data_IF_362650358023
#
_entry.id   IF_362650358023
#
_cell.length_a   1.000
_cell.length_b   1.000
_cell.length_c   1.000
_cell.angle_alpha   90.00
_cell.angle_beta   90.00
_cell.angle_gamma   90.00
#
_symmetry.space_group_name_H-M   'P 1'
#
loop_
_entity.id
_entity.type
_entity.pdbx_description
1 polymer ?
#
# COMPACT_ATOMS: atom_id res chain seq x y z
N UNK A 1 -80.63 -5.05 40.77
CA UNK A 1 -79.15 -4.72 41.69
C UNK A 1 -78.22 -5.22 40.46
N UNK A 2 -76.97 -4.48 41.11
CA UNK A 2 -75.93 -4.73 39.98
C UNK A 2 -74.36 -5.37 40.42
N UNK A 3 -74.02 -6.05 39.48
CA UNK A 3 -72.72 -5.70 40.34
C UNK A 3 -71.65 -5.56 38.57
N UNK A 4 -71.46 -4.39 38.81
CA UNK A 4 -70.34 -3.80 37.85
C UNK A 4 -68.68 -4.66 38.10
N UNK A 5 -68.40 -4.96 36.99
CA UNK A 5 -66.82 -5.53 37.15
C UNK A 5 -65.79 -4.29 36.20
N UNK A 6 -64.76 -3.40 37.01
CA UNK A 6 -64.39 -2.71 36.45
C UNK A 6 -63.56 -3.19 35.50
N UNK A 7 -63.30 -2.72 34.28
CA UNK A 7 -62.24 -2.11 33.20
C UNK A 7 -61.01 -1.73 33.93
N UNK A 8 -60.12 -1.96 33.98
CA UNK A 8 -58.78 -1.28 34.07
C UNK A 8 -57.81 -1.25 32.93
N UNK A 9 -57.65 -0.06 32.29
CA UNK A 9 -57.26 0.43 31.26
C UNK A 9 -55.27 -0.21 31.77
N UNK A 10 -54.54 -0.74 31.38
CA UNK A 10 -53.29 -0.76 31.83
C UNK A 10 -52.97 -0.13 30.94
N UNK A 11 -52.48 1.50 30.67
CA UNK A 11 -51.63 2.16 29.97
C UNK A 11 -50.05 1.57 29.97
N UNK A 12 -49.64 0.96 29.39
CA UNK A 12 -48.26 1.11 28.89
C UNK A 12 -47.29 1.94 28.45
N UNK A 13 -46.33 2.30 29.11
CA UNK A 13 -45.92 3.63 29.04
C UNK A 13 -44.92 3.09 27.99
N UNK A 14 -44.91 3.57 25.97
CA UNK A 14 -44.36 3.91 25.03
C UNK A 14 -43.23 3.63 25.68
N UNK A 15 -42.11 3.19 26.03
CA UNK A 15 -40.75 3.29 26.36
C UNK A 15 -40.26 3.55 24.54
N UNK A 16 -40.19 4.36 23.89
CA UNK A 16 -39.78 4.56 22.82
C UNK A 16 -37.90 4.07 22.65
N UNK A 17 -37.56 3.30 22.70
CA UNK A 17 -36.52 2.16 22.10
C UNK A 17 -35.92 3.43 20.81
N UNK A 18 -35.36 4.10 21.57
CA UNK A 18 -34.20 4.64 20.33
C UNK A 18 -33.40 3.89 20.52
N UNK A 19 -32.79 3.52 19.23
CA UNK A 19 -31.71 2.60 19.03
C UNK A 19 -30.70 3.76 19.67
N UNK A 20 -29.95 3.31 20.32
CA UNK A 20 -28.87 4.00 20.88
C UNK A 20 -28.00 4.86 19.41
N UNK A 21 -27.90 6.31 19.82
CA UNK A 21 -27.52 6.89 18.03
C UNK A 21 -26.00 6.37 17.81
N UNK A 22 -26.56 5.89 16.63
CA UNK A 22 -25.61 4.68 16.02
C UNK A 22 -24.34 5.25 16.32
N UNK A 23 -23.62 4.55 17.10
CA UNK A 23 -22.20 4.21 17.65
C UNK A 23 -21.54 4.97 16.48
N UNK A 24 -21.19 6.14 16.40
CA UNK A 24 -20.28 6.33 14.95
C UNK A 24 -19.25 5.41 15.35
N UNK A 25 -18.80 4.74 14.35
CA UNK A 25 -18.24 3.70 14.34
C UNK A 25 -16.78 4.84 14.19
N UNK A 26 -16.33 4.88 15.21
CA UNK A 26 -15.50 6.30 15.54
C UNK A 26 -14.41 5.54 14.72
N UNK A 27 -14.57 5.66 13.28
CA UNK A 27 -13.46 5.26 12.40
C UNK A 27 -12.55 6.01 13.00
N UNK A 28 -11.80 5.32 13.78
CA UNK A 28 -10.39 5.47 14.41
C UNK A 28 -9.81 5.01 12.98
N UNK A 29 -9.58 6.36 12.44
CA UNK A 29 -8.79 6.84 11.64
C UNK A 29 -7.51 6.28 12.42
N UNK A 30 -6.92 5.35 13.18
CA UNK A 30 -5.38 4.65 12.94
C UNK A 30 -5.14 5.19 11.64
N UNK A 31 -4.29 6.35 11.21
CA UNK A 31 -4.16 6.93 10.38
C UNK A 31 -2.87 5.32 9.75
N UNK A 32 -3.16 4.95 9.08
CA UNK A 32 -2.67 3.89 8.59
C UNK A 32 -1.38 4.18 7.59
N UNK A 33 -0.37 4.56 8.41
CA UNK A 33 1.01 4.83 8.36
C UNK A 33 1.87 3.30 8.19
N UNK A 34 1.01 2.65 7.57
CA UNK A 34 1.70 1.35 7.33
C UNK A 34 2.21 1.08 5.63
N UNK A 35 1.27 2.57 4.87
CA UNK A 35 1.28 2.22 3.30
C UNK A 35 0.93 4.05 2.53
N UNK A 36 1.56 4.18 1.60
CA UNK A 36 1.28 5.08 1.14
C UNK A 36 1.47 5.21 -0.70
N UNK A 37 0.91 6.14 -1.54
CA UNK A 37 1.22 6.30 -3.16
C UNK A 37 1.88 7.75 -2.97
N UNK A 38 3.02 7.91 -2.32
CA UNK A 38 4.17 8.93 -2.11
C UNK A 38 5.91 8.06 -2.19
N UNK A 39 6.22 9.08 -2.61
CA UNK A 39 7.55 9.17 -2.40
C UNK A 39 8.36 10.21 -1.76
N UNK A 40 9.73 9.86 -1.37
CA UNK A 40 10.48 10.94 -0.70
C UNK A 40 11.36 11.88 -2.71
N UNK A 41 11.34 11.52 -3.38
CA UNK A 41 11.57 11.99 -4.51
C UNK A 41 10.55 13.25 -5.13
N UNK A 42 11.27 14.77 -5.53
CA UNK A 42 10.24 15.66 -6.16
C UNK A 42 9.34 14.73 -7.27
N UNK A 43 10.17 13.75 -7.87
CA UNK A 43 9.69 13.05 -8.96
C UNK A 43 8.41 12.48 -8.97
N UNK A 44 8.58 11.55 -7.76
CA UNK A 44 7.02 11.05 -7.17
C UNK A 44 5.56 12.67 -7.59
N UNK A 45 6.05 13.56 -7.75
CA UNK A 45 4.73 14.75 -7.72
C UNK A 45 4.73 14.78 -8.90
N UNK A 46 5.88 14.61 -9.79
CA UNK A 46 5.81 15.38 -11.22
C UNK A 46 4.81 14.29 -12.38
N UNK A 47 4.34 15.03 -13.38
CA UNK A 47 3.75 14.57 -14.23
C UNK A 47 4.48 13.74 -15.31
N UNK A 48 5.08 12.31 -14.52
CA UNK A 48 5.54 11.23 -15.61
C UNK A 48 4.55 10.47 -16.51
N UNK A 49 4.20 11.14 -17.69
CA UNK A 49 4.01 10.37 -18.60
C UNK A 49 4.42 9.23 -19.10
N UNK A 50 3.25 7.98 -19.82
CA UNK A 50 3.91 6.96 -20.22
C UNK A 50 4.49 6.95 -21.64
N UNK A 51 4.55 8.53 -22.33
CA UNK A 51 5.58 8.68 -23.13
C UNK A 51 7.04 8.88 -22.76
N UNK A 52 7.17 9.42 -21.77
CA UNK A 52 8.67 9.87 -20.95
C UNK A 52 9.11 8.28 -20.58
N UNK A 53 8.02 7.10 -20.52
CA UNK A 53 9.06 5.79 -20.51
C UNK A 53 9.08 5.23 -21.20
N UNK A 54 10.25 4.23 -21.61
CA UNK A 54 10.17 2.93 -22.72
C UNK A 54 8.87 2.66 -23.50
N UNK A 55 7.74 2.32 -22.33
CA UNK A 55 6.87 1.32 -22.64
C UNK A 55 5.12 2.22 -22.68
N UNK A 56 4.92 2.61 -23.37
CA UNK A 56 3.95 3.81 -23.70
C UNK A 56 2.62 3.46 -23.45
N UNK A 57 2.37 2.53 -23.19
CA UNK A 57 1.08 2.63 -22.05
C UNK A 57 0.50 1.81 -20.66
N UNK A 58 1.61 1.64 -19.45
CA UNK A 58 1.29 1.10 -18.60
C UNK A 58 2.47 2.38 -17.40
N UNK A 59 1.53 2.12 -16.31
CA UNK A 59 2.05 3.09 -15.32
C UNK A 59 3.48 2.37 -14.79
N UNK A 60 4.29 2.98 -14.05
CA UNK A 60 5.44 2.53 -13.43
C UNK A 60 5.04 1.08 -12.61
N UNK A 61 4.09 1.30 -11.71
CA UNK A 61 3.77 0.57 -10.94
C UNK A 61 3.97 -0.72 -11.32
N UNK A 62 2.75 -1.01 -12.44
CA UNK A 62 2.38 -2.11 -13.23
C UNK A 62 3.94 -2.91 -13.82
N UNK A 63 4.57 -1.75 -14.67
CA UNK A 63 6.01 -2.34 -15.08
C UNK A 63 7.06 -2.95 -14.44
N UNK A 64 6.83 -2.36 -13.01
CA UNK A 64 8.01 -3.01 -11.81
C UNK A 64 7.38 -4.66 -11.30
N UNK A 65 5.67 -4.44 -11.65
CA UNK A 65 4.70 -5.73 -11.32
C UNK A 65 5.44 -6.98 -11.81
N UNK A 66 5.34 -6.05 -13.60
CA UNK A 66 5.50 -7.21 -14.37
C UNK A 66 7.18 -8.05 -14.50
N UNK A 67 7.84 -7.34 -14.10
CA UNK A 67 9.66 -7.18 -14.27
C UNK A 67 9.79 -8.42 -13.23
N UNK A 68 8.82 -8.46 -11.54
CA UNK A 68 9.23 -9.00 -10.87
C UNK A 68 8.54 -10.09 -10.89
N UNK A 69 7.50 -10.30 -11.34
CA UNK A 69 6.97 -11.68 -11.72
C UNK A 69 7.54 -12.86 -12.21
N UNK A 70 9.04 -12.53 -12.86
CA UNK A 70 9.75 -14.02 -13.22
C UNK A 70 10.59 -13.78 -12.57
N UNK A 71 10.56 -13.40 -11.30
CA UNK A 71 12.12 -13.68 -9.76
C UNK A 71 11.87 -14.69 -9.11
N UNK A 72 12.75 -15.59 -8.90
CA UNK A 72 12.53 -16.40 -7.78
C UNK A 72 12.23 -16.05 -6.22
N UNK A 73 11.62 -16.65 -5.65
CA UNK A 73 10.55 -16.09 -4.74
C UNK A 73 11.74 -16.67 -3.51
N UNK A 74 12.82 -17.14 -3.61
CA UNK A 74 14.37 -17.27 -2.54
C UNK A 74 15.10 -16.47 -3.05
N UNK A 75 14.99 -15.28 -3.78
CA UNK A 75 15.53 -14.12 -4.23
C UNK A 75 16.05 -13.22 -2.68
N UNK A 76 17.34 -12.60 -2.13
CA UNK A 76 17.37 -12.07 -0.93
C UNK A 76 17.49 -10.91 -1.02
N UNK A 77 17.04 -9.89 -1.41
CA UNK A 77 17.38 -8.11 -1.40
C UNK A 77 17.56 -7.83 0.20
N UNK A 78 19.06 -6.69 0.15
CA UNK A 78 19.40 -6.17 1.35
C UNK A 78 18.74 -4.41 1.44
N UNK A 79 18.89 -3.79 2.26
CA UNK A 79 18.43 -2.45 1.95
C UNK A 79 19.39 -1.71 1.22
N UNK A 80 18.70 -0.95 0.47
CA UNK A 80 19.10 -0.22 -0.99
C UNK A 80 19.42 -0.71 -2.07
N UNK A 81 19.65 -2.46 -2.22
CA UNK A 81 19.85 -2.59 -3.36
C UNK A 81 18.67 -2.82 -3.97
N UNK A 82 18.33 -2.30 -5.40
CA UNK A 82 17.18 -2.33 -6.65
C UNK A 82 16.69 -3.45 -6.42
N UNK A 83 15.80 -4.12 -6.79
CA UNK A 83 14.87 -5.12 -6.90
C UNK A 83 14.43 -5.11 -8.45
N UNK A 84 13.46 -3.87 -8.78
CA UNK A 84 13.35 -4.08 -10.02
C UNK A 84 13.09 -2.27 -10.64
N UNK A 85 13.81 -2.09 -11.86
CA UNK A 85 13.42 -0.73 -12.03
C UNK A 85 13.28 -0.39 -13.14
N UNK A 86 12.70 0.49 -13.74
CA UNK A 86 12.20 1.48 -14.69
C UNK A 86 12.80 2.76 -15.09
N UNK A 87 13.81 2.95 -16.07
CA UNK A 87 14.56 4.08 -16.58
C UNK A 87 13.37 4.77 -16.86
N UNK A 88 13.68 6.21 -16.49
CA UNK A 88 12.99 7.27 -16.50
C UNK A 88 13.92 8.04 -17.89
N UNK A 89 13.67 8.26 -19.31
CA UNK A 89 13.90 8.56 -20.20
C UNK A 89 15.51 8.02 -20.80
N UNK A 90 16.01 8.17 -21.28
CA UNK A 90 17.36 7.98 -21.43
C UNK A 90 18.69 8.13 -20.76
N UNK A 91 18.27 8.67 -19.65
CA UNK A 91 18.98 9.43 -18.47
C UNK A 91 19.14 8.01 -17.76
N UNK A 92 20.38 8.35 -16.59
CA UNK A 92 20.86 7.21 -15.79
C UNK A 92 20.07 6.57 -14.58
N UNK A 93 18.73 7.60 -14.45
CA UNK A 93 17.83 7.50 -13.37
C UNK A 93 16.60 6.75 -13.73
N UNK A 94 15.60 6.56 -12.71
CA UNK A 94 14.72 5.67 -13.08
C UNK A 94 13.86 5.38 -11.65
N UNK A 95 12.83 4.92 -11.73
CA UNK A 95 11.66 4.46 -10.91
C UNK A 95 12.02 2.93 -10.23
N UNK A 96 12.71 2.92 -8.75
CA UNK A 96 13.05 1.59 -8.26
C UNK A 96 12.04 1.14 -7.61
N UNK A 97 12.22 -0.21 -7.07
CA UNK A 97 11.57 -0.75 -6.07
C UNK A 97 12.80 -1.41 -4.92
N UNK A 98 12.68 -1.15 -3.89
CA UNK A 98 13.62 -1.55 -2.82
C UNK A 98 13.71 -1.50 -1.44
N UNK A 99 14.29 -2.12 -0.71
CA UNK A 99 14.23 -2.54 0.79
C UNK A 99 14.83 -1.18 1.25
N UNK A 100 13.96 -0.20 2.45
CA UNK A 100 14.69 1.00 3.06
C UNK A 100 14.28 0.42 4.14
N UNK A 101 15.32 0.53 5.73
CA UNK A 101 15.11 0.76 6.97
C UNK A 101 14.70 -1.06 7.63
N UNK A 102 14.71 -1.73 6.74
CA UNK A 102 14.53 -3.37 7.12
C UNK A 102 15.35 -4.07 8.28
N UNK A 103 14.51 -3.74 9.58
CA UNK A 103 15.56 -4.61 10.84
C UNK A 103 16.72 -5.65 10.58
N UNK A 104 16.08 -6.81 9.95
CA UNK A 104 16.85 -8.19 8.86
C UNK A 104 17.94 -7.52 8.29
N UNK A 105 17.57 -6.19 7.92
CA UNK A 105 18.70 -5.59 6.89
C UNK A 105 18.72 -6.12 5.55
N UNK A 106 17.51 -6.99 5.29
CA UNK A 106 17.02 -7.67 4.26
C UNK A 106 15.54 -8.15 3.93
N UNK A 107 15.10 -8.39 2.72
CA UNK A 107 14.37 -9.12 2.96
C UNK A 107 13.78 -10.31 1.77
N UNK A 108 13.01 -10.42 1.37
CA UNK A 108 12.62 -11.41 0.20
C UNK A 108 11.62 -11.47 -0.74
N UNK A 109 12.26 -12.12 -2.02
CA UNK A 109 11.50 -11.58 -3.22
C UNK A 109 9.94 -12.32 -3.10
N UNK A 110 9.16 -13.52 -2.22
CA UNK A 110 7.97 -13.78 -1.79
C UNK A 110 7.26 -12.84 -0.62
N UNK A 111 8.02 -11.71 -0.33
CA UNK A 111 7.32 -10.50 0.39
C UNK A 111 7.49 -9.47 -0.44
N UNK A 112 8.24 -8.96 -1.39
CA UNK A 112 8.10 -8.22 -2.56
C UNK A 112 6.60 -8.66 -3.21
N UNK A 113 6.45 -9.90 -3.79
CA UNK A 113 5.36 -10.37 -4.54
C UNK A 113 3.96 -9.88 -3.38
N UNK A 114 3.94 -10.42 -2.19
CA UNK A 114 2.81 -10.12 -1.36
C UNK A 114 2.48 -8.78 -1.09
N UNK A 115 3.68 -7.54 -0.53
CA UNK A 115 3.05 -6.37 -0.48
C UNK A 115 3.25 -5.63 -1.91
N UNK A 116 3.46 -5.53 -2.61
CA UNK A 116 2.76 -5.50 -4.42
C UNK A 116 1.50 -5.47 -4.52
N UNK A 117 0.88 -6.65 -4.09
CA UNK A 117 -0.44 -6.96 -4.41
C UNK A 117 -1.14 -6.13 -3.53
N UNK A 118 -0.90 -5.91 -2.56
CA UNK A 118 -1.40 -4.61 -1.03
C UNK A 118 -1.43 -3.53 -2.09
N UNK A 119 -0.01 -3.09 -2.65
CA UNK A 119 0.25 -1.40 -3.09
C UNK A 119 -0.75 -1.47 -4.38
N UNK A 120 -1.18 -2.53 -5.26
CA UNK A 120 -2.10 -2.89 -5.96
C UNK A 120 -3.61 -2.29 -6.15
N UNK A 121 -3.87 -2.97 -4.67
CA UNK A 121 -5.14 -2.60 -4.23
C UNK A 121 -5.71 -1.31 -3.90
N UNK A 122 -4.75 -0.44 -3.96
CA UNK A 122 -4.60 0.96 -3.74
C UNK A 122 -4.64 2.12 -4.53
N UNK A 123 -4.06 1.21 -5.76
CA UNK A 123 -4.10 1.83 -7.30
C UNK A 123 -2.82 2.65 -7.07
N UNK A 124 -2.06 2.53 -6.83
CA UNK A 124 -0.75 3.26 -6.42
C UNK A 124 -0.14 3.64 -7.97
N UNK A 125 0.28 4.72 -8.60
CA UNK A 125 0.91 5.07 -10.11
C UNK A 125 2.03 4.52 -10.14
N UNK A 126 2.97 5.46 -9.23
CA UNK A 126 4.13 5.34 -9.99
C UNK A 126 4.77 5.57 -8.73
N UNK A 127 4.80 6.19 -7.92
CA UNK A 127 5.56 5.70 -6.47
C UNK A 127 4.56 5.53 -5.38
N UNK A 128 5.33 4.34 -4.53
CA UNK A 128 4.75 4.22 -3.10
C UNK A 128 5.63 3.64 -2.04
N UNK A 129 5.23 3.41 -0.92
CA UNK A 129 5.60 2.93 -0.05
C UNK A 129 4.71 1.77 0.93
N UNK A 130 5.15 0.78 1.73
CA UNK A 130 4.18 -0.04 2.61
C UNK A 130 5.24 -0.58 3.54
N UNK A 131 5.23 -1.02 4.52
CA UNK A 131 5.95 -1.17 5.44
C UNK A 131 6.16 -2.88 6.03
N UNK A 132 7.13 -2.86 5.78
CA UNK A 132 7.39 -4.84 5.48
C UNK A 132 6.67 -5.39 6.56
N UNK A 133 7.08 -4.86 7.94
CA UNK A 133 6.40 -4.97 9.32
C UNK A 133 5.18 -4.58 10.01
N UNK A 134 3.82 -3.87 9.26
CA UNK A 134 2.85 -3.34 9.60
C UNK A 134 2.90 -3.39 11.29
N UNK A 135 2.44 -4.79 11.97
CA UNK A 135 2.82 -5.37 12.91
C UNK A 135 3.68 -4.90 14.68
N UNK A 136 5.11 -4.93 13.42
CA UNK A 136 6.35 -4.44 15.00
C UNK A 136 6.79 -2.84 14.21
N UNK A 137 6.06 -1.89 15.57
CA UNK A 137 6.49 -0.62 15.66
C UNK A 137 7.81 -0.82 15.53
N UNK A 138 8.53 -1.29 15.92
CA UNK A 138 9.92 -0.84 15.87
C UNK A 138 10.97 -1.44 14.32
N UNK A 139 9.93 -2.32 14.17
CA UNK A 139 10.96 -2.65 12.32
C UNK A 139 10.12 -0.98 11.54
N UNK A 140 10.87 -0.19 11.56
CA UNK A 140 10.61 0.91 10.19
C UNK A 140 10.85 0.63 8.72
N UNK A 141 10.84 -0.41 8.94
CA UNK A 141 11.26 -1.56 7.65
C UNK A 141 10.49 -1.17 6.51
N UNK A 142 10.47 -0.36 5.08
CA UNK A 142 9.59 -0.42 4.12
C UNK A 142 10.14 -0.93 3.01
N UNK A 143 9.04 -1.59 1.89
CA UNK A 143 9.36 -1.66 0.62
C UNK A 143 8.79 -0.21 -0.03
N UNK A 144 9.88 0.40 -0.75
CA UNK A 144 9.55 1.26 -1.25
C UNK A 144 9.63 1.42 -3.00
N UNK A 145 9.03 1.96 -3.60
CA UNK A 145 8.88 2.31 -4.98
C UNK A 145 9.20 3.77 -5.44
N UNK A 146 10.78 4.09 -5.47
CA UNK A 146 10.81 5.49 -5.54
C UNK A 146 11.71 6.24 -6.79
N UNK A 147 11.86 7.16 -7.08
CA UNK A 147 12.92 7.68 -8.39
C UNK A 147 14.08 7.75 -7.71
N UNK A 148 15.21 6.83 -8.14
CA UNK A 148 16.62 7.18 -8.12
C UNK A 148 17.61 7.75 -8.96
N UNK A 149 18.72 8.72 -8.26
CA UNK A 149 19.20 9.21 -9.81
C UNK A 149 19.76 8.43 -10.22
N UNK A 150 20.50 7.24 -9.99
CA UNK A 150 20.95 6.10 -10.84
C UNK A 150 20.67 5.06 -10.60
N UNK A 151 20.18 4.14 -11.51
CA UNK A 151 19.89 2.97 -11.38
C UNK A 151 20.96 2.02 -11.52
N UNK A 152 21.32 1.37 -10.24
CA UNK A 152 22.13 0.31 -9.86
C UNK A 152 21.44 -0.75 -9.97
N UNK A 153 21.49 -1.53 -11.18
CA UNK A 153 20.39 -2.87 -10.95
C UNK A 153 21.25 -3.79 -12.07
N UNK A 154 21.95 -4.74 -11.58
CA UNK A 154 22.26 -6.12 -12.19
C UNK A 154 20.76 -6.23 -13.09
N UNK A 155 21.53 -7.68 -14.41
CA UNK A 155 21.03 -7.83 -15.74
C UNK A 155 19.65 -8.44 -15.19
N UNK A 156 19.64 -9.08 -13.99
CA UNK A 156 17.65 -9.78 -13.22
C UNK A 156 16.91 -8.86 -13.25
N UNK A 157 17.00 -7.12 -13.21
CA UNK A 157 15.94 -6.14 -12.89
C UNK A 157 15.29 -5.67 -14.25
N UNK A 158 15.77 -6.48 -15.04
CA UNK A 158 14.79 -5.52 -16.20
C UNK A 158 14.29 -6.87 -17.27
N UNK A 159 13.04 -6.55 -17.86
CA UNK A 159 12.19 -7.63 -19.05
C UNK A 159 13.75 -8.12 -19.82
N UNK A 160 13.49 -9.39 -19.31
CA UNK A 160 14.19 -10.42 -20.34
C UNK A 160 13.99 -10.34 -21.81
#
# INVERSE_FOLDING_TARGET
>A
MPHAAAAASISLPSSGWQPPPAAAAVSMSLRDDSWACSGDSAMCEMSVTAHDIDKGRWSVFEMIRDNVRGHDDRDVYTNGKHIACVKYSQGPGGFCLFFEGVKKGSGTMAQVHSLLNELEKKSCSKCAWIRVSPDDPQDKGVLKLDYVGKVDCDPSCGPR
#
